data_IF_032891110622
#
_entry.id   IF_032891110622
#
_cell.length_a   1.000
_cell.length_b   1.000
_cell.length_c   1.000
_cell.angle_alpha   90.00
_cell.angle_beta   90.00
_cell.angle_gamma   90.00
#
_symmetry.space_group_name_H-M   'P 1'
#
loop_
_entity.id
_entity.type
_entity.pdbx_description
1 polymer ?
#
# COMPACT_ATOMS: atom_id res chain seq x y z
N UNK A 1 10.51 26.30 -0.52
CA UNK A 1 11.53 25.06 -1.02
C UNK A 1 12.99 25.28 -0.77
N UNK A 2 13.56 24.75 -0.15
CA UNK A 2 15.14 25.01 0.18
C UNK A 2 15.87 24.71 -1.39
N UNK A 3 16.79 25.83 -2.26
CA UNK A 3 17.54 25.17 -2.83
C UNK A 3 18.04 24.16 -2.90
N UNK A 4 17.90 23.07 -3.61
CA UNK A 4 18.85 21.49 -3.81
C UNK A 4 20.05 21.43 -3.45
N UNK A 5 20.34 21.23 -2.25
CA UNK A 5 21.71 20.71 -2.10
C UNK A 5 22.46 19.39 -1.66
N UNK A 6 23.29 19.27 -1.16
CA UNK A 6 23.98 17.92 -1.29
C UNK A 6 23.70 17.04 0.27
N UNK A 7 23.22 15.94 -0.23
CA UNK A 7 22.93 15.21 0.68
C UNK A 7 23.74 13.66 0.51
N UNK A 8 24.05 13.28 1.71
CA UNK A 8 25.42 12.13 1.60
C UNK A 8 24.58 10.58 2.70
N UNK A 9 24.23 9.84 2.03
CA UNK A 9 23.73 8.71 2.78
C UNK A 9 24.70 7.51 3.31
N UNK A 10 24.38 7.52 4.60
CA UNK A 10 25.41 6.61 5.00
C UNK A 10 24.60 4.81 5.23
N UNK A 11 25.16 4.10 4.80
CA UNK A 11 24.89 2.76 4.78
C UNK A 11 23.51 2.50 3.18
N UNK A 12 24.21 2.98 2.18
CA UNK A 12 22.94 3.32 0.77
C UNK A 12 22.70 2.41 0.26
N UNK A 13 23.43 0.93 0.24
CA UNK A 13 23.39 0.19 0.01
C UNK A 13 22.31 -0.72 0.46
N UNK A 14 21.38 -0.45 1.29
CA UNK A 14 20.51 -0.65 1.99
C UNK A 14 19.54 -0.87 1.29
N UNK A 15 18.08 -1.16 1.44
CA UNK A 15 17.10 -1.63 0.51
C UNK A 15 16.26 -0.36 0.69
N UNK A 16 15.76 0.30 1.71
CA UNK A 16 15.06 1.67 2.01
C UNK A 16 16.85 2.56 1.34
N UNK A 17 17.65 2.70 1.78
CA UNK A 17 18.58 3.96 2.08
C UNK A 17 18.53 3.81 0.48
N UNK A 18 18.70 3.30 -0.43
CA UNK A 18 19.29 3.08 -2.20
C UNK A 18 17.77 3.68 -2.51
N UNK A 19 16.91 3.36 -2.13
CA UNK A 19 15.45 3.89 -2.55
C UNK A 19 15.28 5.48 -2.17
N UNK A 20 15.66 5.98 -0.89
CA UNK A 20 15.92 7.33 -0.39
C UNK A 20 16.77 8.07 -1.22
N UNK A 21 17.78 7.12 -1.49
CA UNK A 21 18.81 7.92 -2.68
C UNK A 21 18.42 8.57 -4.37
N UNK A 22 17.28 7.20 -4.52
CA UNK A 22 16.81 7.55 -5.76
C UNK A 22 15.70 8.71 -5.76
N UNK A 23 14.73 8.55 -4.65
CA UNK A 23 14.09 9.89 -4.48
C UNK A 23 14.24 11.02 -4.36
N UNK A 24 15.75 11.63 -3.34
CA UNK A 24 15.92 13.12 -3.02
C UNK A 24 16.93 13.14 -4.61
N UNK A 25 16.88 12.31 -5.15
CA UNK A 25 17.93 12.48 -6.29
C UNK A 25 16.84 13.36 -7.75
N UNK A 26 15.53 12.42 -7.65
CA UNK A 26 14.88 12.82 -8.29
C UNK A 26 14.14 14.49 -8.35
N UNK A 27 14.31 14.50 -7.00
CA UNK A 27 13.89 15.92 -6.40
C UNK A 27 14.82 17.24 -6.79
N UNK A 28 15.98 16.81 -7.21
CA UNK A 28 17.14 17.52 -7.67
C UNK A 28 17.97 17.84 -6.69
N UNK A 29 18.33 16.72 -5.43
CA UNK A 29 19.36 17.09 -4.89
C UNK A 29 20.65 16.38 -5.29
N UNK A 30 21.96 16.77 -5.43
CA UNK A 30 22.77 15.97 -5.16
C UNK A 30 23.13 15.15 -4.20
N UNK A 31 23.19 13.58 -4.59
CA UNK A 31 23.23 12.63 -3.85
C UNK A 31 24.52 11.85 -3.74
N UNK A 32 25.17 11.55 -2.68
CA UNK A 32 26.62 10.71 -2.36
C UNK A 32 25.88 9.50 -1.27
N UNK A 33 26.92 8.73 -1.19
CA UNK A 33 26.53 7.81 0.22
C UNK A 33 28.20 6.77 0.42
N UNK A 34 27.83 6.17 1.41
CA UNK A 34 28.60 5.05 1.94
C UNK A 34 27.84 3.70 2.19
N UNK A 35 29.37 2.69 1.77
CA UNK A 35 28.54 1.37 2.23
C UNK A 35 29.81 0.42 2.99
N UNK A 36 29.84 -0.50 3.80
CA UNK A 36 30.92 -1.06 4.02
C UNK A 36 30.94 -1.79 2.90
N UNK A 37 30.21 -2.58 2.16
CA UNK A 37 30.27 -3.31 0.91
C UNK A 37 29.53 -3.25 -0.05
N UNK A 38 30.41 -3.56 -1.55
CA UNK A 38 29.43 -3.03 -2.62
C UNK A 38 28.02 -4.24 -2.48
N UNK A 39 26.95 -3.62 -2.90
CA UNK A 39 25.67 -4.65 -3.55
C UNK A 39 25.57 -4.29 -4.94
N UNK A 40 24.25 -5.27 -5.35
CA UNK A 40 23.53 -4.89 -5.95
C UNK A 40 22.90 -3.24 -5.79
N UNK A 41 22.60 -3.61 -5.23
CA UNK A 41 21.70 -1.96 -5.14
C UNK A 41 22.89 -0.45 -5.23
N UNK A 42 24.27 -1.03 -4.67
CA UNK A 42 25.11 0.34 -4.22
C UNK A 42 25.37 0.43 -6.35
N UNK A 43 25.84 -0.84 -6.91
CA UNK A 43 25.77 -1.08 -8.05
C UNK A 43 24.95 -0.07 -9.20
N UNK A 44 24.22 -0.20 -8.88
CA UNK A 44 22.34 0.60 -10.00
C UNK A 44 22.70 1.78 -9.43
N UNK A 45 22.79 2.02 -7.91
CA UNK A 45 22.97 3.76 -8.16
C UNK A 45 24.19 4.45 -8.63
N UNK A 46 25.62 3.49 -8.90
CA UNK A 46 26.46 4.20 -9.02
C UNK A 46 26.44 4.40 -11.10
N UNK A 47 25.68 3.33 -11.41
CA UNK A 47 24.95 3.78 -13.03
C UNK A 47 23.50 4.08 -13.22
N UNK A 48 23.45 4.93 -11.95
CA UNK A 48 22.19 6.25 -11.99
C UNK A 48 23.47 7.67 -11.88
N UNK A 49 24.53 7.13 -11.72
CA UNK A 49 25.54 8.68 -11.61
C UNK A 49 25.98 8.86 -9.95
N UNK A 50 25.21 8.36 -9.13
CA UNK A 50 25.16 8.64 -7.61
C UNK A 50 26.40 7.97 -7.03
N UNK A 51 26.85 9.18 -6.46
CA UNK A 51 28.70 8.51 -5.93
C UNK A 51 28.19 7.84 -4.70
N UNK A 52 28.90 6.70 -4.86
CA UNK A 52 28.45 5.64 -3.87
C UNK A 52 30.10 5.18 -3.44
N UNK A 53 30.66 5.59 -2.04
CA UNK A 53 31.98 5.54 -1.30
C UNK A 53 31.89 3.81 -0.74
N UNK A 54 33.32 3.33 -0.71
CA UNK A 54 33.42 2.25 0.53
C UNK A 54 33.87 2.83 2.00
N UNK A 55 33.74 2.07 3.07
CA UNK A 55 33.86 2.48 3.97
C UNK A 55 33.67 3.97 4.45
N UNK A 56 33.95 4.43 5.50
CA UNK A 56 33.45 5.16 6.53
C UNK A 56 34.51 6.07 6.83
N UNK A 57 34.60 7.42 6.37
CA UNK A 57 35.50 8.32 6.37
C UNK A 57 35.25 9.32 6.53
N UNK A 58 35.50 10.56 7.47
CA UNK A 58 34.85 11.81 7.59
C UNK A 58 35.21 12.51 6.25
N UNK A 59 36.29 12.59 5.15
CA UNK A 59 36.26 13.24 4.15
C UNK A 59 35.46 13.05 3.11
N UNK A 60 34.76 11.95 3.25
CA UNK A 60 33.30 12.19 2.15
C UNK A 60 32.02 13.01 2.62
N UNK A 61 32.45 13.66 4.05
CA UNK A 61 31.33 14.64 4.35
C UNK A 61 31.76 16.07 3.22
N UNK A 62 32.96 16.30 2.70
CA UNK A 62 33.30 17.64 2.01
C UNK A 62 32.37 18.13 1.26
N UNK A 63 31.59 19.12 1.20
CA UNK A 63 31.03 19.90 0.53
C UNK A 63 29.56 19.49 0.65
N UNK A 64 29.22 18.58 1.74
CA UNK A 64 27.65 18.08 1.99
C UNK A 64 26.84 19.33 2.99
N UNK A 65 25.90 18.92 2.55
CA UNK A 65 24.78 20.07 3.62
C UNK A 65 24.26 19.35 4.54
N UNK A 66 23.63 17.73 4.26
CA UNK A 66 23.22 17.31 5.00
C UNK A 66 23.71 15.49 5.27
N UNK A 67 23.29 15.08 6.30
CA UNK A 67 23.88 13.61 6.49
C UNK A 67 22.27 12.75 6.78
N UNK A 68 22.12 11.67 6.07
CA UNK A 68 21.38 10.44 6.04
C UNK A 68 21.69 9.55 6.97
N UNK A 69 21.39 8.80 7.78
CA UNK A 69 21.58 7.37 8.44
C UNK A 69 20.75 6.20 8.35
N UNK A 70 21.47 5.46 8.30
CA UNK A 70 19.94 4.15 8.94
C UNK A 70 21.01 3.87 10.40
N UNK A 71 19.47 2.95 11.16
CA UNK A 71 19.82 2.89 12.81
C UNK A 71 20.72 1.47 12.85
N UNK A 72 21.31 0.92 12.12
CA UNK A 72 22.35 0.17 11.76
C UNK A 72 23.60 1.08 11.65
N UNK A 73 23.87 1.93 12.07
CA UNK A 73 24.96 3.24 12.13
C UNK A 73 25.21 3.15 13.41
N UNK A 74 26.34 2.59 14.11
CA UNK A 74 26.95 3.00 15.69
C UNK A 74 27.18 4.87 15.88
N UNK A 75 26.62 4.71 17.04
CA UNK A 75 27.06 6.42 17.31
C UNK A 75 28.43 6.67 17.47
N UNK A 76 29.25 6.02 17.28
CA UNK A 76 30.90 5.95 17.22
C UNK A 76 31.09 6.12 16.05
N UNK A 77 30.75 6.25 14.78
CA UNK A 77 30.82 6.38 13.60
C UNK A 77 32.02 7.58 13.30
N UNK A 78 32.86 7.24 12.32
CA UNK A 78 33.38 8.52 12.47
C UNK A 78 32.99 9.52 11.72
N UNK A 79 32.05 9.39 10.61
CA UNK A 79 31.24 10.49 9.78
C UNK A 79 30.20 10.79 10.49
N UNK A 80 29.63 10.27 11.00
CA UNK A 80 28.93 10.23 12.51
C UNK A 80 29.14 11.52 13.08
N UNK A 81 30.23 11.10 13.53
CA UNK A 81 30.95 12.22 14.66
C UNK A 81 31.41 13.20 14.02
N UNK A 82 31.82 13.30 12.89
CA UNK A 82 32.04 14.33 11.98
C UNK A 82 31.14 15.43 12.22
N UNK A 83 29.87 15.15 11.27
CA UNK A 83 28.96 15.39 10.81
C UNK A 83 28.46 16.26 12.31
N UNK A 84 28.28 15.47 13.31
CA UNK A 84 27.75 16.51 14.76
C UNK A 84 28.84 17.42 14.77
N UNK A 85 29.76 17.22 15.43
CA UNK A 85 30.84 18.40 15.15
C UNK A 85 30.83 19.74 14.29
N UNK A 86 30.75 19.62 12.93
CA UNK A 86 30.33 20.73 12.53
C UNK A 86 29.30 21.43 12.15
N UNK A 87 28.13 20.78 13.32
CA UNK A 87 27.40 20.94 13.44
C UNK A 87 25.95 20.86 11.97
N UNK A 88 26.56 20.24 11.12
CA UNK A 88 25.61 19.85 9.77
C UNK A 88 24.40 19.00 10.05
N UNK A 89 23.36 19.43 9.59
CA UNK A 89 21.93 18.60 10.16
C UNK A 89 22.10 17.38 9.94
N UNK A 90 21.95 16.20 10.97
CA UNK A 90 22.18 14.71 10.68
C UNK A 90 20.59 14.64 10.87
N UNK A 91 19.59 13.28 10.17
CA UNK A 91 18.88 12.49 10.26
C UNK A 91 18.96 10.95 9.62
N UNK A 92 18.42 10.52 10.75
CA UNK A 92 17.96 9.11 10.84
C UNK A 92 17.02 9.09 9.58
N UNK A 93 16.94 7.74 9.05
CA UNK A 93 16.27 7.26 8.16
C UNK A 93 15.09 7.20 7.60
N UNK A 94 14.26 7.24 9.23
CA UNK A 94 12.81 7.22 9.71
C UNK A 94 12.39 9.08 9.13
N UNK A 95 13.01 9.64 9.85
CA UNK A 95 12.76 11.39 9.66
C UNK A 95 12.95 11.53 8.50
N UNK A 96 13.94 11.29 7.64
CA UNK A 96 13.88 11.47 6.21
C UNK A 96 12.55 10.70 5.56
N UNK A 97 12.44 9.82 5.56
CA UNK A 97 11.01 9.18 5.05
C UNK A 97 9.56 9.74 5.13
N UNK A 98 9.89 10.73 6.59
CA UNK A 98 8.52 11.49 7.22
C UNK A 98 8.38 12.82 6.37
N UNK A 99 10.28 13.38 6.42
CA UNK A 99 9.74 14.44 5.59
C UNK A 99 9.36 13.97 3.45
N UNK A 100 10.14 12.60 2.87
CA UNK A 100 9.86 12.55 1.86
C UNK A 100 7.81 12.54 1.64
N UNK A 101 7.49 11.72 2.88
CA UNK A 101 5.93 11.93 3.08
C UNK A 101 5.71 12.87 3.23
N UNK A 102 5.88 14.13 3.43
CA UNK A 102 5.19 15.56 3.88
C UNK A 102 4.52 16.22 2.75
N UNK A 103 3.38 16.41 3.35
CA UNK A 103 2.10 16.75 2.05
C UNK A 103 1.75 15.40 1.19
N UNK A 104 1.62 14.41 1.38
CA UNK A 104 1.53 13.33 0.82
C UNK A 104 -0.19 13.02 1.36
N UNK A 105 -0.71 11.95 0.86
CA UNK A 105 -1.44 11.00 1.59
C UNK A 105 -1.21 9.69 1.99
N UNK A 106 -0.39 8.79 3.27
CA UNK A 106 0.24 8.19 3.18
C UNK A 106 -0.43 6.99 3.77
N UNK A 107 -0.26 5.92 3.03
CA UNK A 107 -0.49 4.61 2.83
C UNK A 107 0.44 4.02 3.61
N UNK A 108 0.49 3.75 5.38
CA UNK A 108 1.63 2.82 5.83
C UNK A 108 1.25 1.72 6.58
N UNK A 109 1.34 0.34 5.59
CA UNK A 109 1.61 -0.64 6.59
C UNK A 109 2.87 -1.11 7.78
N UNK A 110 1.50 -1.45 8.31
CA UNK A 110 2.18 -1.94 9.79
C UNK A 110 1.28 -3.21 9.97
N UNK A 111 2.60 -3.72 11.13
CA UNK A 111 1.92 -5.49 11.76
C UNK A 111 3.10 -6.53 11.70
N UNK A 112 2.57 -7.72 12.21
CA UNK A 112 3.82 -8.59 12.61
C UNK A 112 4.39 -9.18 11.02
N UNK A 113 3.05 -9.54 10.59
CA UNK A 113 3.30 -10.49 9.04
C UNK A 113 2.66 -9.38 7.72
N UNK A 114 3.22 -10.13 6.89
CA UNK A 114 2.56 -9.42 5.09
C UNK A 114 3.13 -8.03 4.87
N UNK A 115 3.94 -7.59 5.89
CA UNK A 115 3.78 -5.74 5.52
C UNK A 115 4.72 -5.89 4.04
N UNK A 116 5.47 -6.18 3.87
CA UNK A 116 6.30 -5.75 2.74
C UNK A 116 5.47 -6.56 1.72
N UNK A 117 4.69 -7.64 1.36
CA UNK A 117 3.85 -8.32 0.57
C UNK A 117 2.78 -6.89 -0.06
N UNK A 118 2.29 -6.68 1.24
CA UNK A 118 0.67 -5.69 1.65
C UNK A 118 1.11 -4.53 1.07
N UNK A 119 2.37 -3.92 1.21
CA UNK A 119 2.77 -2.64 0.63
C UNK A 119 2.86 -2.46 -0.62
N UNK A 120 4.13 -3.91 -1.20
CA UNK A 120 4.20 -3.88 -2.67
C UNK A 120 2.40 -3.91 -3.53
N UNK A 121 1.62 -4.70 -2.84
CA UNK A 121 0.82 -5.22 -3.68
C UNK A 121 -0.57 -3.74 -3.60
N UNK A 122 -0.19 -2.97 -2.59
CA UNK A 122 -0.90 -1.41 -2.67
C UNK A 122 -0.44 -0.64 -3.47
N UNK A 123 0.90 -0.80 -3.39
CA UNK A 123 1.57 -0.01 -4.63
C UNK A 123 1.40 0.16 -5.67
N UNK A 124 1.29 -1.26 -6.28
CA UNK A 124 1.16 -1.43 -7.59
C UNK A 124 -0.13 -1.37 -8.13
N UNK A 125 -1.27 -1.77 -7.38
CA UNK A 125 -2.37 -1.43 -7.70
C UNK A 125 -3.07 -0.17 -7.60
N UNK A 126 -2.82 0.71 -7.26
CA UNK A 126 -2.28 2.20 -7.45
C UNK A 126 -1.76 2.71 -8.22
N UNK A 127 -0.59 2.11 -8.18
CA UNK A 127 0.23 2.35 -10.37
C UNK A 127 -0.67 2.36 -11.40
N UNK A 128 -1.09 0.75 -11.05
CA UNK A 128 -2.43 0.25 -12.64
C UNK A 128 -3.32 1.11 -12.40
N UNK A 129 -4.15 1.80 -11.25
CA UNK A 129 -5.26 2.34 -11.39
C UNK A 129 -4.80 3.56 -11.75
N UNK A 130 -3.62 4.25 -12.35
CA UNK A 130 -3.10 5.85 -12.67
C UNK A 130 -3.17 6.56 -11.88
N UNK A 131 -2.73 6.31 -10.45
CA UNK A 131 -2.61 7.16 -8.94
C UNK A 131 -1.41 7.11 -9.07
N UNK A 132 0.08 6.94 -9.36
CA UNK A 132 1.22 6.90 -9.73
C UNK A 132 1.85 7.33 -8.27
N UNK A 133 1.20 6.43 -7.29
CA UNK A 133 1.90 6.58 -5.93
C UNK A 133 3.83 6.81 -6.21
N UNK A 134 4.26 7.48 -5.08
CA UNK A 134 5.52 7.33 -4.26
C UNK A 134 5.55 5.87 -3.71
N UNK A 135 6.29 5.48 -3.89
CA UNK A 135 6.36 4.01 -2.66
C UNK A 135 8.18 4.05 -2.35
N UNK A 136 8.01 2.87 -1.26
CA UNK A 136 9.34 2.67 -0.63
C UNK A 136 8.89 1.40 0.38
N UNK A 137 9.39 0.38 -0.71
CA UNK A 137 9.21 -1.18 -0.68
C UNK A 137 10.60 -2.07 0.05
N UNK A 138 10.19 -2.75 1.27
CA UNK A 138 11.26 -3.26 2.13
C UNK A 138 11.62 -4.72 0.90
N UNK A 139 11.46 -4.80 -0.47
CA UNK A 139 12.03 -5.54 -1.34
C UNK A 139 11.96 -5.24 -2.77
N UNK A 140 12.56 -5.92 -3.62
CA UNK A 140 12.20 -5.47 -5.40
C UNK A 140 11.12 -6.29 -5.35
N UNK A 141 10.14 -5.21 -6.26
CA UNK A 141 8.53 -6.04 -6.44
C UNK A 141 8.79 -6.78 -8.12
N UNK A 142 8.48 -7.71 -8.25
CA UNK A 142 8.68 -8.95 -9.55
C UNK A 142 7.83 -8.06 -10.91
N UNK A 143 6.79 -7.66 -10.71
CA UNK A 143 5.57 -6.48 -11.36
C UNK A 143 6.20 -5.19 -11.84
N UNK A 144 7.14 -4.79 -11.12
CA UNK A 144 7.75 -3.17 -11.51
C UNK A 144 8.81 -3.08 -11.83
N UNK A 145 10.22 -4.37 -11.16
CA UNK A 145 11.37 -4.78 -11.45
C UNK A 145 12.04 -3.38 -10.49
N UNK A 146 11.70 -2.93 -9.42
CA UNK A 146 11.42 -1.18 -8.71
C UNK A 146 11.25 -2.19 -7.24
N UNK A 147 11.78 -1.34 -6.24
CA UNK A 147 11.29 -1.37 -4.92
C UNK A 147 11.45 0.58 -4.37
N UNK A 148 11.15 1.11 -5.44
CA UNK A 148 11.21 2.53 -5.22
C UNK A 148 10.31 2.80 -6.69
N UNK A 149 9.50 3.82 -6.65
CA UNK A 149 9.15 5.14 -7.69
C UNK A 149 8.75 6.72 -6.88
N UNK A 150 9.48 7.09 -7.69
CA UNK A 150 8.74 8.42 -7.90
C UNK A 150 7.62 8.89 -8.49
N UNK A 151 6.53 8.87 -7.33
CA UNK A 151 5.43 9.10 -8.10
C UNK A 151 5.29 10.65 -7.88
N UNK A 152 4.47 11.23 -9.05
CA UNK A 152 3.78 12.52 -8.98
C UNK A 152 2.18 12.51 -8.59
N UNK A 153 1.65 11.76 -8.29
CA UNK A 153 1.04 11.25 -7.32
C UNK A 153 0.52 11.82 -6.11
N UNK A 154 -0.43 11.98 -5.51
CA UNK A 154 -0.48 12.43 -3.55
C UNK A 154 -0.78 11.26 -3.06
N UNK A 155 -0.03 10.11 -3.11
CA UNK A 155 -0.09 8.90 -2.30
C UNK A 155 1.22 8.44 -2.12
N UNK A 156 1.33 8.29 -1.21
CA UNK A 156 2.76 7.89 -1.00
C UNK A 156 2.93 6.13 0.03
N UNK A 157 3.34 4.85 -0.48
CA UNK A 157 2.96 3.23 0.28
C UNK A 157 4.26 3.18 0.73
N UNK A 158 4.26 2.91 2.20
CA UNK A 158 5.70 2.30 2.70
C UNK A 158 5.05 1.02 3.58
N UNK A 159 6.25 -0.07 3.73
CA UNK A 159 6.17 -1.27 5.22
C UNK A 159 7.03 -0.69 6.22
N UNK A 160 6.53 -1.08 7.47
CA UNK A 160 6.37 -0.40 8.72
C UNK A 160 7.13 -1.67 9.91
N UNK A 161 7.88 -2.22 10.16
CA UNK A 161 8.14 -2.88 11.79
C UNK A 161 7.58 -2.41 13.20
N UNK A 162 7.23 -2.93 13.75
CA UNK A 162 7.08 -2.70 15.17
C UNK A 162 8.41 -1.75 15.77
N UNK A 163 9.64 -2.35 16.02
CA UNK A 163 10.82 -1.52 16.30
C UNK A 163 10.31 0.28 15.61
N UNK A 164 10.54 0.01 14.06
CA UNK A 164 10.45 1.63 14.01
C UNK A 164 9.33 2.41 14.20
N UNK A 165 8.10 1.70 14.09
CA UNK A 165 6.84 2.57 14.55
C UNK A 165 7.04 2.85 16.22
N UNK A 166 7.91 2.39 17.23
CA UNK A 166 7.63 2.47 18.15
C UNK A 166 8.77 3.61 18.92
N UNK A 167 9.94 3.83 17.77
CA UNK A 167 10.53 5.03 17.72
C UNK A 167 10.17 6.29 17.31
N UNK A 168 9.20 6.22 16.33
CA UNK A 168 8.86 7.42 15.33
C UNK A 168 7.83 8.31 16.33
N UNK A 169 8.09 9.40 17.72
CA UNK A 169 7.82 10.15 17.92
C UNK A 169 7.05 11.19 16.98
N UNK A 170 6.59 11.09 15.86
CA UNK A 170 6.37 11.94 14.66
C UNK A 170 4.80 10.97 13.72
N UNK A 171 4.86 9.57 14.27
CA UNK A 171 4.09 9.43 13.67
C UNK A 171 2.35 9.69 13.28
N UNK A 172 1.75 10.12 12.52
CA UNK A 172 0.17 10.29 12.12
C UNK A 172 -0.41 8.75 12.24
N UNK A 173 -0.76 8.78 13.31
CA UNK A 173 -1.72 7.56 13.55
C UNK A 173 -3.09 7.25 13.17
N UNK A 174 -3.64 9.04 12.92
CA UNK A 174 -4.57 9.20 12.12
C UNK A 174 -4.18 8.68 10.81
N UNK A 175 -3.59 8.93 10.18
CA UNK A 175 -3.13 8.46 8.63
C UNK A 175 -3.09 7.17 8.50
N UNK A 176 -2.24 6.23 9.75
CA UNK A 176 -2.26 4.79 9.78
C UNK A 176 -3.54 4.14 9.46
N UNK A 177 -4.61 4.28 10.51
CA UNK A 177 -5.96 4.27 10.33
C UNK A 177 -6.70 3.94 9.39
N UNK A 178 -5.81 5.06 8.55
CA UNK A 178 -7.18 5.18 6.85
C UNK A 178 -5.77 4.36 5.43
N UNK A 179 -5.05 3.76 6.43
CA UNK A 179 -3.66 3.37 5.27
C UNK A 179 -4.46 2.92 3.95
N UNK A 180 -5.18 1.63 3.97
CA UNK A 180 -6.08 1.18 2.80
C UNK A 180 -7.37 2.00 2.73
N UNK A 181 -8.05 2.97 2.83
CA UNK A 181 -8.74 4.22 2.45
C UNK A 181 -8.57 4.09 0.78
N UNK A 182 -7.33 4.79 0.54
CA UNK A 182 -7.56 4.91 -1.14
C UNK A 182 -7.98 3.32 -1.80
N UNK A 183 -7.58 2.68 -1.63
CA UNK A 183 -7.96 0.78 -2.17
C UNK A 183 -9.27 1.22 -2.18
N UNK A 184 -9.95 0.90 -1.01
CA UNK A 184 -11.21 1.01 -0.83
C UNK A 184 -12.22 2.09 -1.84
N UNK A 185 -11.63 3.26 -1.90
CA UNK A 185 -12.08 4.23 -2.82
C UNK A 185 -11.66 4.26 -3.94
N UNK A 186 -11.21 3.50 -4.32
CA UNK A 186 -11.11 2.74 -6.25
C UNK A 186 -12.35 3.13 -7.13
N UNK A 187 -12.44 4.09 -8.34
CA UNK A 187 -13.52 3.97 -8.76
C UNK A 187 -13.71 2.54 -9.63
N UNK A 188 -12.73 1.80 -9.68
CA UNK A 188 -12.86 0.08 -9.97
C UNK A 188 -12.69 -0.83 -9.32
N UNK A 189 -13.42 -1.78 -9.60
CA UNK A 189 -13.22 -3.00 -8.68
C UNK A 189 -12.33 -3.66 -8.44
N UNK A 190 -12.11 -4.01 -7.48
CA UNK A 190 -10.88 -4.72 -6.63
C UNK A 190 -11.31 -5.95 -6.67
N UNK A 191 -10.59 -7.15 -7.11
CA UNK A 191 -10.93 -8.17 -6.79
C UNK A 191 -9.32 -9.07 -6.00
N UNK A 192 -9.34 -9.41 -4.94
CA UNK A 192 -8.36 -10.21 -4.38
C UNK A 192 -8.57 -11.34 -4.18
N UNK A 193 -7.26 -12.03 -4.45
CA UNK A 193 -7.10 -13.43 -4.32
C UNK A 193 -6.08 -14.05 -3.60
N UNK A 194 -6.73 -14.61 -2.48
CA UNK A 194 -5.71 -14.78 -1.77
C UNK A 194 -5.07 -16.58 -1.37
N UNK A 195 -3.87 -16.37 -1.41
CA UNK A 195 -3.33 -17.88 -1.31
C UNK A 195 -2.60 -17.99 -0.09
N UNK A 196 -3.27 -18.70 0.45
CA UNK A 196 -2.60 -19.36 2.04
C UNK A 196 -2.78 -18.21 2.85
N UNK A 197 -1.57 -17.78 3.90
CA UNK A 197 -2.10 -16.61 5.04
C UNK A 197 -2.42 -15.29 4.52
N UNK A 198 -3.22 -15.07 5.35
CA UNK A 198 -3.75 -14.09 5.28
C UNK A 198 -4.06 -13.33 6.76
N UNK A 199 -3.01 -12.52 7.09
CA UNK A 199 -2.85 -12.22 8.66
C UNK A 199 -2.66 -10.76 8.69
N UNK A 200 -3.03 -10.16 10.14
CA UNK A 200 -2.77 -8.63 10.25
C UNK A 200 -2.95 -7.69 9.33
N UNK A 201 -2.14 -7.03 8.62
CA UNK A 201 -2.29 -6.07 7.46
C UNK A 201 -2.69 -6.48 6.22
N UNK A 202 -2.76 -8.35 6.18
CA UNK A 202 -2.82 -9.00 4.78
C UNK A 202 -4.38 -8.72 5.17
N UNK A 203 -4.75 -8.92 6.14
CA UNK A 203 -6.47 -9.20 6.24
C UNK A 203 -7.44 -7.62 6.12
N UNK A 204 -6.68 -6.86 6.91
CA UNK A 204 -6.89 -5.38 6.64
C UNK A 204 -6.97 -4.95 5.16
N UNK A 205 -6.08 -5.30 4.42
CA UNK A 205 -5.70 -5.33 3.09
C UNK A 205 -6.92 -5.55 2.04
N UNK A 206 -7.29 -7.36 2.43
CA UNK A 206 -8.28 -7.86 1.81
C UNK A 206 -9.44 -7.30 2.12
N UNK A 207 -9.90 -7.19 3.34
CA UNK A 207 -11.20 -6.40 3.45
C UNK A 207 -11.35 -5.37 3.09
N UNK A 208 -10.44 -4.17 2.83
CA UNK A 208 -10.45 -3.06 1.67
C UNK A 208 -10.75 -3.29 0.32
N UNK A 209 -10.76 -4.65 -0.02
CA UNK A 209 -11.42 -5.07 -1.30
C UNK A 209 -12.88 -5.21 -1.75
N UNK A 210 -12.95 -5.06 -2.86
CA UNK A 210 -14.49 -5.34 -3.01
C UNK A 210 -15.08 -6.59 -3.20
N UNK A 211 -13.93 -7.67 -4.01
CA UNK A 211 -14.45 -8.90 -4.22
C UNK A 211 -12.71 -9.94 -3.25
N UNK A 212 -13.58 -10.58 -1.95
CA UNK A 212 -12.40 -11.60 -2.07
C UNK A 212 -12.85 -13.15 -2.20
N UNK A 213 -11.48 -13.83 -2.91
CA UNK A 213 -11.95 -15.49 -3.35
C UNK A 213 -10.74 -15.85 -2.47
N UNK A 214 -10.84 -17.14 -2.45
CA UNK A 214 -9.14 -17.64 -1.53
C UNK A 214 -9.02 -19.17 -2.06
N UNK A 215 -7.56 -19.31 -2.15
CA UNK A 215 -7.04 -20.67 -1.93
C UNK A 215 -8.15 -21.75 -0.78
N UNK A 216 -8.34 -23.12 -1.20
CA UNK A 216 -8.37 -24.07 -0.06
C UNK A 216 -7.73 -24.24 1.15
N UNK A 217 -6.35 -24.08 0.92
CA UNK A 217 -5.40 -23.84 2.03
C UNK A 217 -4.90 -22.55 2.63
N UNK A 218 -6.13 -21.35 2.15
CA UNK A 218 -5.83 -20.16 3.37
C UNK A 218 -6.17 -20.04 4.41
N UNK A 219 -5.50 -19.21 5.07
CA UNK A 219 -5.84 -18.78 6.77
C UNK A 219 -5.96 -17.65 6.74
N UNK A 220 -6.95 -17.05 8.05
CA UNK A 220 -6.91 -15.62 8.69
C UNK A 220 -7.38 -15.63 9.97
N UNK A 221 -6.51 -14.20 10.09
CA UNK A 221 -6.72 -13.84 11.62
C UNK A 221 -6.46 -12.33 11.39
N UNK A 222 -6.81 -11.96 12.49
CA UNK A 222 -6.31 -10.57 13.42
C UNK A 222 -5.18 -10.47 14.76
N UNK A 223 -4.26 -11.55 15.05
CA UNK A 223 -3.50 -11.73 16.12
C UNK A 223 -3.33 -10.93 17.04
N UNK A 224 -3.34 -9.22 16.50
CA UNK A 224 -2.46 -8.28 17.41
C UNK A 224 -2.95 -8.26 19.36
N UNK A 225 -3.88 -8.98 19.62
CA UNK A 225 -4.19 -8.64 20.88
C UNK A 225 -3.15 -9.36 21.30
N UNK A 226 -2.60 -10.61 21.12
CA UNK A 226 -1.27 -11.02 21.77
C UNK A 226 -0.44 -10.58 21.77
N UNK A 227 -0.01 -9.49 21.33
CA UNK A 227 0.81 -8.64 20.90
C UNK A 227 0.96 -7.58 22.07
N UNK A 228 -0.17 -6.97 22.65
CA UNK A 228 -0.47 -5.73 23.55
C UNK A 228 -1.56 -4.61 22.12
N UNK A 229 -1.55 -5.04 21.60
CA UNK A 229 -1.81 -4.38 20.02
C UNK A 229 -3.32 -4.43 19.92
N UNK A 230 -3.76 -3.44 18.72
CA UNK A 230 -4.93 -3.83 18.14
C UNK A 230 -4.48 -3.23 16.48
N UNK A 231 -5.42 -4.25 15.75
CA UNK A 231 -5.43 -4.05 14.40
C UNK A 231 -5.53 -2.26 14.17
N UNK A 232 -4.47 -1.68 12.82
CA UNK A 232 -4.22 -0.59 13.07
C UNK A 232 -4.88 -0.09 11.71
N UNK A 233 -5.13 -0.71 10.55
CA UNK A 233 -5.47 0.09 9.54
C UNK A 233 -7.13 -0.74 8.91
N UNK A 234 -8.21 -0.18 10.02
CA UNK A 234 -9.16 -0.21 9.87
C UNK A 234 -10.01 -1.97 9.86
N UNK A 235 -9.05 -3.12 10.28
CA UNK A 235 -9.67 -4.46 10.57
C UNK A 235 -10.21 -4.84 11.19
N UNK A 236 -10.80 -4.22 12.65
CA UNK A 236 -11.77 -4.17 13.45
C UNK A 236 -13.18 -4.20 12.76
N UNK A 237 -12.64 -2.63 12.12
CA UNK A 237 -14.40 -2.45 11.75
C UNK A 237 -14.61 -2.41 10.29
N UNK A 238 -13.83 -2.99 9.47
CA UNK A 238 -14.05 -3.88 8.38
C UNK A 238 -15.25 -5.10 8.45
N UNK A 239 -14.30 -5.97 9.47
CA UNK A 239 -14.43 -6.73 10.22
C UNK A 239 -15.19 -7.58 10.64
N UNK A 240 -15.64 -6.99 11.59
CA UNK A 240 -17.06 -6.60 12.27
C UNK A 240 -18.65 -6.00 11.08
N UNK A 241 -18.41 -5.85 10.05
CA UNK A 241 -19.51 -5.19 9.03
C UNK A 241 -19.50 -6.51 8.06
N UNK A 242 -18.14 -7.50 7.55
CA UNK A 242 -18.22 -8.41 7.27
C UNK A 242 -19.04 -9.49 7.67
N UNK A 243 -18.48 -10.06 9.04
CA UNK A 243 -18.70 -11.40 9.41
C UNK A 243 -19.32 -11.05 10.67
N UNK A 244 -20.00 -10.06 10.93
CA UNK A 244 -21.01 -9.95 12.23
C UNK A 244 -19.89 -9.47 13.41
N UNK A 245 -20.56 -8.64 14.69
CA UNK A 245 -20.10 -8.61 15.56
C UNK A 245 -19.66 -10.17 16.54
N UNK A 246 -20.55 -10.53 16.22
CA UNK A 246 -20.00 -12.20 17.20
C UNK A 246 -18.75 -12.70 16.55
N UNK A 247 -18.52 -12.81 15.48
CA UNK A 247 -17.24 -13.53 14.74
C UNK A 247 -16.09 -12.60 14.98
N UNK A 248 -15.77 -10.93 14.51
CA UNK A 248 -15.09 -10.22 14.89
C UNK A 248 -14.86 -10.20 15.82
N UNK A 249 -15.73 -10.22 16.89
CA UNK A 249 -14.97 -10.41 18.38
C UNK A 249 -14.13 -11.58 18.65
N UNK A 250 -14.75 -12.34 18.62
CA UNK A 250 -14.44 -13.70 18.68
C UNK A 250 -12.75 -13.77 18.20
N UNK A 251 -12.52 -13.34 16.69
CA UNK A 251 -11.18 -13.60 16.00
C UNK A 251 -10.32 -12.65 16.69
N UNK A 252 -10.81 -11.59 16.76
CA UNK A 252 -10.11 -10.31 17.41
C UNK A 252 -9.04 -10.14 19.05
N UNK A 253 -10.38 -10.56 19.95
CA UNK A 253 -10.36 -10.65 21.49
C UNK A 253 -8.88 -11.90 21.91
N UNK A 254 -8.98 -13.25 20.75
CA UNK A 254 -8.71 -14.63 21.09
C UNK A 254 -7.31 -14.60 19.61
N UNK A 255 -7.29 -14.04 18.66
CA UNK A 255 -6.31 -13.87 17.61
C UNK A 255 -6.50 -15.32 17.34
N UNK A 256 -7.67 -16.24 17.42
CA UNK A 256 -7.79 -17.32 16.76
C UNK A 256 -7.82 -17.17 14.84
N UNK A 257 -6.48 -17.99 14.77
CA UNK A 257 -7.01 -18.33 13.12
C UNK A 257 -8.08 -19.12 12.52
N UNK A 258 -8.60 -18.91 11.49
CA UNK A 258 -10.01 -19.24 11.04
C UNK A 258 -9.65 -19.90 9.20
N UNK A 259 -9.63 -21.17 8.69
CA UNK A 259 -9.86 -21.60 7.62
C UNK A 259 -11.08 -21.21 6.74
N UNK A 260 -10.24 -21.65 5.09
CA UNK A 260 -10.84 -21.04 4.13
C UNK A 260 -12.38 -20.98 4.15
N UNK A 261 -12.85 -22.43 4.25
CA UNK A 261 -14.43 -22.93 4.44
C UNK A 261 -15.41 -21.96 5.64
N UNK A 262 -14.58 -21.74 6.51
CA UNK A 262 -14.91 -21.05 7.67
C UNK A 262 -15.21 -19.74 7.04
N UNK A 263 -14.39 -19.51 6.56
CA UNK A 263 -14.36 -17.71 6.34
C UNK A 263 -15.05 -17.96 5.03
N UNK A 264 -15.49 -18.58 4.36
CA UNK A 264 -16.61 -18.77 3.25
C UNK A 264 -18.43 -18.73 3.71
N UNK A 265 -18.09 -19.83 4.94
CA UNK A 265 -19.79 -20.23 5.92
C UNK A 265 -20.06 -18.26 6.79
N UNK A 266 -18.90 -17.52 6.66
CA UNK A 266 -19.24 -16.55 7.67
C UNK A 266 -18.98 -14.84 6.45
N UNK A 267 -19.15 -15.12 5.15
CA UNK A 267 -19.08 -14.21 4.52
C UNK A 267 -18.02 -13.42 3.84
N UNK A 268 -16.69 -13.77 5.06
CA UNK A 268 -15.59 -13.19 4.65
C UNK A 268 -15.28 -13.51 3.39
N UNK A 269 -15.20 -13.97 2.76
CA UNK A 269 -15.00 -14.73 1.46
C UNK A 269 -15.86 -14.99 0.46
N UNK A 270 -15.96 -14.49 -0.65
CA UNK A 270 -17.17 -14.89 -1.74
C UNK A 270 -17.14 -16.53 -2.37
N UNK A 271 -15.58 -17.30 -2.36
CA UNK A 271 -15.33 -18.41 -2.86
C UNK A 271 -14.05 -18.85 -2.54
N UNK A 272 -14.28 -20.55 -2.30
CA UNK A 272 -13.25 -21.09 -2.20
C UNK A 272 -12.93 -21.93 -3.32
N UNK A 273 -11.44 -22.23 -3.72
CA UNK A 273 -11.14 -22.63 -5.26
C UNK A 273 -9.80 -23.38 -4.56
N UNK A 274 -8.92 -24.66 -5.60
CA UNK A 274 -7.97 -24.85 -5.60
C UNK A 274 -6.90 -24.01 -5.57
N UNK A 275 -5.84 -24.45 -4.55
CA UNK A 275 -4.56 -23.01 -4.81
C UNK A 275 -4.15 -23.20 -6.21
N UNK A 276 -4.26 -23.96 -7.09
CA UNK A 276 -3.82 -24.04 -8.47
C UNK A 276 -4.55 -22.90 -9.35
N UNK A 277 -5.87 -23.18 -9.35
CA UNK A 277 -7.03 -22.33 -10.06
C UNK A 277 -7.31 -20.95 -9.55
N UNK A 278 -6.30 -20.36 -8.63
CA UNK A 278 -7.09 -18.84 -7.65
C UNK A 278 -6.70 -18.22 -8.56
N UNK A 279 -5.44 -18.03 -9.51
CA UNK A 279 -5.75 -16.43 -10.57
C UNK A 279 -6.39 -16.89 -11.61
N UNK A 280 -6.85 -18.13 -11.88
CA UNK A 280 -7.45 -18.44 -13.13
C UNK A 280 -9.13 -17.62 -12.46
N UNK A 281 -9.42 -18.28 -11.91
CA UNK A 281 -10.58 -17.61 -10.91
C UNK A 281 -11.13 -16.23 -10.69
N UNK A 282 -10.15 -15.92 -10.48
CA UNK A 282 -9.70 -14.59 -9.90
C UNK A 282 -10.02 -13.69 -11.80
N UNK A 283 -9.05 -13.67 -12.19
CA UNK A 283 -8.83 -13.39 -13.65
C UNK A 283 -10.42 -13.72 -14.85
N UNK A 284 -10.73 -14.84 -14.42
CA UNK A 284 -12.60 -15.40 -14.48
C UNK A 284 -13.68 -13.68 -14.22
N UNK A 285 -13.62 -13.73 -12.66
CA UNK A 285 -14.26 -12.79 -11.78
C UNK A 285 -14.28 -11.15 -13.12
N UNK A 286 -12.90 -10.72 -13.05
CA UNK A 286 -11.91 -9.92 -13.56
C UNK A 286 -12.91 -9.65 -15.13
N UNK A 287 -13.07 -10.71 -15.59
CA UNK A 287 -13.32 -10.60 -16.98
C UNK A 287 -15.18 -10.20 -17.00
N UNK A 288 -15.63 -11.18 -16.14
CA UNK A 288 -17.11 -11.20 -15.82
C UNK A 288 -17.67 -9.59 -15.74
N UNK A 289 -16.79 -8.91 -14.54
CA UNK A 289 -16.88 -7.50 -14.46
C UNK A 289 -16.53 -6.53 -15.66
N UNK A 290 -15.85 -7.05 -16.76
CA UNK A 290 -15.08 -6.21 -17.48
C UNK A 290 -16.15 -6.01 -18.67
N UNK A 291 -17.26 -7.22 -18.66
CA UNK A 291 -18.12 -6.88 -19.80
C UNK A 291 -19.76 -6.75 -19.32
N UNK A 292 -19.27 -5.56 -18.00
CA UNK A 292 -20.22 -4.92 -17.76
C UNK A 292 -20.02 -3.46 -17.96
N UNK A 293 -21.19 -2.37 -17.71
CA UNK A 293 -20.80 -0.89 -18.44
C UNK A 293 -19.97 -0.51 -17.35
N UNK A 294 -18.98 0.14 -17.70
CA UNK A 294 -18.19 0.36 -16.72
C UNK A 294 -18.40 1.45 -15.69
N UNK A 295 -19.41 2.77 -16.25
CA UNK A 295 -19.79 3.72 -15.29
C UNK A 295 -20.76 3.11 -14.49
N UNK A 296 -21.78 2.06 -14.92
CA UNK A 296 -22.64 1.19 -14.15
C UNK A 296 -22.22 0.43 -12.76
N UNK A 297 -20.87 -0.24 -13.08
CA UNK A 297 -20.64 -1.40 -12.32
C UNK A 297 -19.50 -0.29 -11.14
N UNK A 298 -19.35 1.32 -11.70
CA UNK A 298 -18.44 2.31 -10.59
C UNK A 298 -19.63 2.08 -9.69
N UNK A 299 -20.90 2.69 -9.67
CA UNK A 299 -21.88 4.03 -9.64
C UNK A 299 -22.70 2.31 -8.56
N UNK A 300 -22.37 1.62 -9.05
CA UNK A 300 -22.89 0.17 -8.02
C UNK A 300 -22.10 -0.29 -7.33
N UNK A 301 -20.63 0.17 -6.90
CA UNK A 301 -19.49 0.06 -6.40
C UNK A 301 -20.21 0.76 -5.27
N UNK A 302 -20.10 2.17 -5.89
CA UNK A 302 -20.36 3.11 -4.45
C UNK A 302 -21.30 3.17 -4.18
N UNK A 303 -23.06 2.85 -4.65
CA UNK A 303 -23.76 2.83 -3.94
C UNK A 303 -23.72 1.57 -3.03
N UNK A 304 -23.35 0.88 -3.16
CA UNK A 304 -23.09 -0.40 -1.79
C UNK A 304 -22.23 -0.38 -0.96
N UNK A 305 -20.93 0.52 -1.00
CA UNK A 305 -19.94 0.81 0.14
C UNK A 305 -20.46 1.81 0.65
N UNK A 306 -20.97 2.92 0.08
CA UNK A 306 -21.74 3.90 0.85
C UNK A 306 -23.23 4.10 1.15
N UNK A 307 -24.11 3.62 0.61
CA UNK A 307 -25.00 2.84 1.00
C UNK A 307 -25.16 2.30 2.22
N UNK A 308 -24.09 1.20 2.58
CA UNK A 308 -24.61 0.44 3.71
C UNK A 308 -23.93 1.29 4.87
N UNK A 309 -23.57 2.82 5.02
CA UNK A 309 -23.03 3.40 5.87
C UNK A 309 -24.10 4.44 6.37
N UNK A 310 -24.60 4.53 5.15
CA UNK A 310 -26.50 5.70 6.18
C UNK A 310 -27.78 4.82 6.28
N UNK A 311 -28.34 5.43 7.00
CA UNK A 311 -29.82 5.19 6.97
C UNK A 311 -30.40 4.66 5.89
N UNK A 312 -31.44 3.56 5.76
CA UNK A 312 -31.63 3.04 4.54
C UNK A 312 -32.72 3.93 3.55
N UNK A 313 -33.56 4.88 4.39
CA UNK A 313 -33.79 5.53 3.19
C UNK A 313 -33.31 6.99 2.66
N UNK A 314 -31.62 7.04 3.03
CA UNK A 314 -30.64 7.68 2.85
C UNK A 314 -29.89 6.82 1.62
N UNK A 315 -30.00 6.13 1.96
CA UNK A 315 -29.37 4.71 0.74
C UNK A 315 -30.00 4.69 -0.21
N UNK A 316 -30.91 4.57 -0.09
CA UNK A 316 -32.06 4.37 -1.36
C UNK A 316 -32.09 5.67 -1.89
N UNK A 317 -32.25 7.01 -1.82
CA UNK A 317 -32.30 7.97 -2.28
C UNK A 317 -31.09 8.63 -3.43
N UNK A 318 -29.79 8.44 -1.92
CA UNK A 318 -28.47 8.39 -2.78
C UNK A 318 -28.35 7.38 -4.24
N UNK A 319 -29.54 5.77 -3.95
CA UNK A 319 -29.18 4.98 -5.59
C UNK A 319 -29.82 5.47 -5.98
N UNK A 320 -31.20 5.99 -6.18
CA UNK A 320 -31.86 6.72 -7.09
C UNK A 320 -31.02 7.84 -7.94
N UNK A 321 -30.21 8.79 -7.57
CA UNK A 321 -29.26 9.71 -7.23
C UNK A 321 -28.51 9.63 -8.55
N UNK A 322 -27.39 8.41 -8.25
CA UNK A 322 -26.63 7.32 -9.17
C UNK A 322 -27.24 6.68 -10.55
N UNK A 323 -29.16 6.32 -10.19
CA UNK A 323 -29.35 5.61 -11.36
C UNK A 323 -29.72 6.89 -12.36
N UNK A 324 -30.35 8.00 -11.88
CA UNK A 324 -30.78 9.21 -12.49
C UNK A 324 -29.39 9.64 -13.53
N UNK A 325 -27.89 9.43 -12.65
CA UNK A 325 -27.08 10.03 -13.61
C UNK A 325 -26.86 9.03 -14.96
N UNK A 326 -26.89 8.21 -14.32
CA UNK A 326 -27.01 6.55 -15.59
C UNK A 326 -27.67 6.93 -16.94
N UNK A 327 -28.73 7.91 -16.24
CA UNK A 327 -29.66 7.57 -17.65
C UNK A 327 -29.10 8.66 -18.73
N UNK A 328 -28.33 9.57 -18.26
CA UNK A 328 -27.20 10.38 -18.99
C UNK A 328 -26.30 9.89 -20.07
N UNK A 329 -25.68 8.42 -19.94
CA UNK A 329 -24.57 7.73 -20.15
C UNK A 329 -24.97 7.30 -21.54
N UNK A 330 -23.99 6.89 -22.34
CA UNK A 330 -23.96 6.31 -23.42
C UNK A 330 -24.09 4.97 -23.52
N UNK A 331 -23.52 4.10 -22.33
CA UNK A 331 -23.56 3.02 -22.35
C UNK A 331 -24.76 2.09 -21.47
N UNK A 332 -25.41 2.95 -20.89
CA UNK A 332 -26.19 3.23 -20.96
C UNK A 332 -27.85 2.85 -21.77
N UNK A 333 -27.78 3.60 -23.09
CA UNK A 333 -28.32 3.60 -24.23
C UNK A 333 -28.45 2.29 -25.13
N UNK A 334 -26.76 2.38 -25.12
CA UNK A 334 -26.75 0.86 -25.64
C UNK A 334 -26.95 -0.05 -25.10
N UNK A 335 -26.59 -0.72 -23.57
CA UNK A 335 -26.99 -1.73 -22.64
C UNK A 335 -28.72 -1.57 -23.40
N UNK A 336 -29.40 -0.92 -23.40
CA UNK A 336 -30.71 -0.60 -23.31
C UNK A 336 -31.25 -1.36 -24.98
N UNK A 337 -30.74 -0.74 -25.71
CA UNK A 337 -30.44 -0.74 -27.76
C UNK A 337 -30.25 -2.56 -27.35
N UNK A 338 -29.11 -2.72 -26.99
CA UNK A 338 -28.46 -4.43 -26.77
C UNK A 338 -29.37 -5.29 -26.50
N UNK A 339 -30.33 -5.12 -25.26
CA UNK A 339 -31.26 -5.80 -24.90
C UNK A 339 -32.46 -6.26 -25.47
N UNK A 340 -32.96 -4.89 -26.68
CA UNK A 340 -34.03 -4.73 -27.18
C UNK A 340 -33.65 -5.84 -28.80
N UNK A 341 -32.17 -5.58 -29.01
CA UNK A 341 -31.74 -6.25 -30.54
C UNK A 341 -31.26 -7.59 -30.14
N UNK A 342 -31.50 -8.29 -28.89
CA UNK A 342 -30.75 -9.49 -28.58
C UNK A 342 -29.47 -9.54 -29.19
N UNK A 343 -28.87 -8.94 -28.64
CA UNK A 343 -26.80 -9.03 -29.27
C UNK A 343 -26.14 -8.75 -27.96
N UNK A 344 -24.56 -8.90 -27.72
CA UNK A 344 -23.91 -8.14 -26.87
C UNK A 344 -23.68 -6.67 -26.73
N UNK A 345 -23.80 -6.07 -25.40
CA UNK A 345 -23.97 -4.44 -25.73
C UNK A 345 -22.00 -4.57 -25.68
N UNK A 346 -21.95 -3.02 -26.23
CA UNK A 346 -20.80 -2.63 -27.00
C UNK A 346 -20.28 -1.10 -26.04
N UNK A 347 -19.66 -1.48 -24.40
CA UNK A 347 -19.06 -0.49 -23.77
C UNK A 347 -18.18 0.22 -24.11
N UNK A 348 -18.33 1.59 -23.93
CA UNK A 348 -16.90 2.42 -23.92
C UNK A 348 -16.72 3.34 -22.59
N UNK A 349 -17.42 3.27 -21.91
CA UNK A 349 -17.38 4.27 -20.31
C UNK A 349 -17.82 5.53 -20.69
N UNK A 350 -18.88 5.52 -21.13
CA UNK A 350 -19.00 6.94 -21.68
C UNK A 350 -20.81 7.18 -21.40
#
# INVERSE_FOLDING_TARGET
MMPAGHVHLMGIGGIHMSAIAVLLRGQGWRVSGCDLYPSRLTQRLQGMGIAVLTGHDPCHLEGVDMLVHTAAVRPDNPELTAARATGMPVLKRAEMVARLAQGKRVVAVAGCHGKTTTTSLVAYILWRAGLRPTFLLGGEMVGLETNVMAGDGPHFSRGWDWPSLAADEGLDWGGLSRAFEPLAQLPRPVVCAIGGECISAGLELALACDVRICSDDARFALPETGLGLIPLAGGIQRLARTVGRAWATYMVLTGQEIGAQEALALGLVSRVVPRARLLEEADAICQRIAQRGPLAVRYAKEAVQRGCEMPLEQALRYETDLTIILQTTQDRAEGVRAFLEKRPPRFTGT
#
